data_IF_795443150459
#
_entry.id   IF_795443150459
#
_cell.length_a   1.000
_cell.length_b   1.000
_cell.length_c   1.000
_cell.angle_alpha   90.00
_cell.angle_beta   90.00
_cell.angle_gamma   90.00
#
_symmetry.space_group_name_H-M   'P 1'
#
loop_
_entity.id
_entity.type
_entity.pdbx_description
1 polymer ?
#
# COMPACT_ATOMS: atom_id res chain seq x y z
N UNK A 1 -0.36 -13.80 10.95
CA UNK A 1 -1.30 -12.77 10.10
C UNK A 1 -1.48 -13.53 8.52
N UNK A 2 -0.31 -14.50 7.97
CA UNK A 2 -1.03 -14.93 7.05
C UNK A 2 -1.95 -15.55 6.65
N UNK A 3 -2.35 -16.29 7.68
CA UNK A 3 -4.08 -16.72 7.16
C UNK A 3 -5.01 -15.74 7.74
N UNK A 4 -4.81 -14.93 8.25
CA UNK A 4 -5.76 -13.72 7.92
C UNK A 4 -5.96 -12.99 6.25
N UNK A 5 -4.99 -13.28 6.16
CA UNK A 5 -4.68 -12.84 4.40
C UNK A 5 -5.27 -13.46 3.65
N UNK A 6 -5.04 -15.01 3.93
CA UNK A 6 -5.97 -15.77 2.97
C UNK A 6 -7.46 -16.02 3.05
N UNK A 7 -7.46 -16.26 4.49
CA UNK A 7 -8.96 -16.23 4.73
C UNK A 7 -9.38 -15.17 5.90
N UNK A 8 -10.47 -14.40 5.38
CA UNK A 8 -10.88 -13.10 6.35
C UNK A 8 -11.47 -13.43 7.66
N UNK A 9 -11.92 -14.84 7.89
CA UNK A 9 -12.31 -15.42 8.56
C UNK A 9 -11.69 -15.88 10.10
N UNK A 10 -10.55 -16.01 9.54
CA UNK A 10 -9.41 -16.60 10.21
C UNK A 10 -9.08 -15.47 11.38
N UNK A 11 -7.99 -15.80 12.61
CA UNK A 11 -7.86 -15.01 13.43
C UNK A 11 -7.46 -13.17 13.03
N UNK A 12 -8.24 -12.22 13.20
CA UNK A 12 -7.49 -11.24 12.86
C UNK A 12 -6.22 -10.94 14.12
N UNK A 13 -5.51 -10.53 13.03
CA UNK A 13 -4.00 -9.42 13.91
C UNK A 13 -4.46 -8.56 15.11
N UNK A 14 -3.51 -8.58 15.55
CA UNK A 14 -3.89 -7.67 16.83
C UNK A 14 -3.27 -6.58 16.82
N UNK A 15 -3.85 -5.24 16.95
CA UNK A 15 -3.95 -3.95 16.55
C UNK A 15 -2.20 -3.32 16.20
N UNK A 16 -1.35 -3.77 17.22
CA UNK A 16 -0.25 -3.68 17.32
C UNK A 16 0.77 -4.44 15.97
N UNK A 17 0.42 -5.64 16.41
CA UNK A 17 1.01 -6.32 15.16
C UNK A 17 0.24 -5.78 13.40
N UNK A 18 -1.00 -6.04 13.24
CA UNK A 18 -1.31 -4.74 12.34
C UNK A 18 -0.77 -3.54 11.64
N UNK A 19 -0.68 -2.60 12.45
CA UNK A 19 0.43 -1.30 12.67
C UNK A 19 1.50 -1.85 11.99
N UNK A 20 2.46 -2.44 13.09
CA UNK A 20 3.44 -2.99 12.38
C UNK A 20 4.16 -3.12 11.16
N UNK A 21 3.49 -4.40 10.64
CA UNK A 21 3.43 -4.67 9.38
C UNK A 21 3.08 -3.38 8.29
N UNK A 22 1.53 -2.98 8.02
CA UNK A 22 1.40 -1.95 7.43
C UNK A 22 2.04 -0.83 7.23
N UNK A 23 2.91 -0.22 8.23
CA UNK A 23 3.98 0.55 8.48
C UNK A 23 5.26 0.20 8.03
N UNK A 24 6.16 -1.23 8.14
CA UNK A 24 7.04 -1.95 7.22
C UNK A 24 6.98 -1.70 6.07
N UNK A 25 6.04 -2.48 5.62
CA UNK A 25 6.14 -2.39 3.78
C UNK A 25 5.59 -1.45 3.23
N UNK A 26 5.12 -0.15 3.87
CA UNK A 26 4.61 0.96 3.42
C UNK A 26 5.90 1.73 3.31
N UNK A 27 7.05 1.59 4.59
CA UNK A 27 7.80 2.44 4.61
C UNK A 27 9.17 2.09 3.40
N UNK A 28 9.15 0.63 3.27
CA UNK A 28 10.01 -0.19 2.26
C UNK A 28 10.01 0.06 1.02
N UNK A 29 8.31 0.34 0.64
CA UNK A 29 7.90 1.17 -0.70
C UNK A 29 8.85 2.45 -1.18
N UNK A 30 8.70 2.93 -0.20
CA UNK A 30 9.28 4.69 0.54
C UNK A 30 10.78 4.92 0.01
N UNK A 31 11.01 3.70 0.66
CA UNK A 31 12.66 3.64 0.42
C UNK A 31 13.58 2.64 -0.85
N UNK A 32 12.16 2.14 -1.54
CA UNK A 32 12.43 1.36 -2.67
C UNK A 32 12.13 2.49 -3.94
N UNK A 33 11.29 3.30 -3.98
CA UNK A 33 10.74 4.59 -4.97
C UNK A 33 11.02 5.68 -4.04
N UNK A 34 11.82 6.03 -3.74
CA UNK A 34 11.96 7.38 -3.28
C UNK A 34 11.57 8.36 -3.94
N UNK A 35 10.70 9.62 -3.10
CA UNK A 35 10.43 10.52 -4.06
C UNK A 35 8.68 11.41 -3.19
N UNK A 36 8.70 12.19 -3.99
CA UNK A 36 7.44 13.08 -3.88
C UNK A 36 6.03 13.16 -4.49
N UNK A 37 6.53 12.64 -5.38
CA UNK A 37 4.82 12.77 -6.25
C UNK A 37 3.77 11.99 -6.49
N UNK A 38 3.52 10.95 -5.79
CA UNK A 38 2.32 10.09 -5.31
C UNK A 38 2.51 9.69 -3.41
N UNK A 39 1.73 9.96 -3.13
CA UNK A 39 1.27 9.90 -1.54
C UNK A 39 0.40 8.30 -1.50
N UNK A 40 0.61 7.34 -0.34
CA UNK A 40 -0.32 6.31 -0.31
C UNK A 40 -0.47 5.94 0.99
N UNK A 41 -1.66 6.03 0.99
CA UNK A 41 -2.39 6.06 2.31
C UNK A 41 -2.71 5.24 3.14
N UNK A 42 -2.50 4.48 3.95
CA UNK A 42 -3.24 3.51 4.63
C UNK A 42 -4.02 3.82 5.92
N UNK A 43 -4.98 4.40 5.96
CA UNK A 43 -5.31 4.82 7.64
C UNK A 43 -5.64 3.85 8.64
N UNK A 44 -5.58 3.66 9.69
CA UNK A 44 -5.53 4.64 10.11
C UNK A 44 -3.80 4.62 10.60
N UNK A 45 -3.06 4.12 9.96
CA UNK A 45 -1.57 3.98 10.23
C UNK A 45 -0.40 4.19 9.91
N UNK A 46 -0.56 5.12 8.14
CA UNK A 46 0.71 5.28 7.78
C UNK A 46 -0.02 6.27 6.67
N UNK A 47 0.80 7.04 5.80
CA UNK A 47 1.04 7.81 4.67
C UNK A 47 2.14 8.18 4.81
N UNK A 48 2.50 7.37 3.21
CA UNK A 48 3.62 7.87 2.90
C UNK A 48 4.06 8.32 1.69
N UNK A 49 5.20 8.84 1.22
CA UNK A 49 5.40 9.70 0.27
C UNK A 49 6.22 8.86 -0.56
N UNK A 50 6.61 8.76 -2.04
CA UNK A 50 6.92 7.92 -3.00
C UNK A 50 6.86 8.52 -4.54
N UNK A 51 8.20 7.50 -5.32
CA UNK A 51 7.88 8.25 -6.75
C UNK A 51 8.89 8.94 -6.78
N UNK A 52 9.87 8.80 -7.79
CA UNK A 52 10.63 10.21 -8.28
C UNK A 52 8.83 10.72 -9.34
N UNK A 53 9.70 11.94 -9.20
CA UNK A 53 8.66 12.84 -10.16
C UNK A 53 8.57 14.80 -10.34
N UNK A 54 7.91 15.27 -10.63
CA UNK A 54 8.19 17.05 -10.54
C UNK A 54 7.84 17.42 -8.56
N UNK A 55 8.31 18.17 -8.36
CA UNK A 55 8.05 18.95 -7.10
C UNK A 55 7.03 19.44 -7.16
N UNK A 56 6.32 19.07 -6.50
CA UNK A 56 4.82 19.93 -5.96
C UNK A 56 5.10 20.96 -4.85
N UNK A 57 5.26 22.22 -4.54
CA UNK A 57 5.32 22.64 -3.53
C UNK A 57 4.43 23.68 -2.88
N UNK A 58 3.21 23.10 -3.05
CA UNK A 58 1.74 23.56 -2.64
C UNK A 58 0.92 22.19 -2.37
N UNK A 59 0.93 22.33 -0.99
CA UNK A 59 -0.17 21.04 0.01
C UNK A 59 -0.23 19.61 -0.65
N UNK A 60 -1.48 19.43 -0.99
CA UNK A 60 -1.77 18.17 -1.18
C UNK A 60 -0.95 17.30 -2.43
N UNK A 61 -0.43 15.90 -2.43
CA UNK A 61 0.53 15.15 -3.49
C UNK A 61 -0.87 15.65 -4.52
N UNK A 62 -0.28 15.27 -5.72
CA UNK A 62 -1.26 15.72 -6.95
C UNK A 62 -1.70 14.05 -7.04
N UNK A 63 -0.71 13.08 -6.62
CA UNK A 63 -1.32 11.88 -6.70
C UNK A 63 -1.76 11.19 -5.52
N UNK A 64 -2.61 10.42 -5.24
CA UNK A 64 -2.66 9.51 -3.85
C UNK A 64 -3.34 8.39 -4.59
N UNK A 65 -2.76 7.64 -3.50
CA UNK A 65 -3.46 6.32 -3.55
C UNK A 65 -3.94 5.98 -1.97
N UNK A 66 -4.99 5.40 -2.00
CA UNK A 66 -5.67 4.79 -0.40
C UNK A 66 -6.40 3.88 -0.41
N UNK A 67 -5.82 3.11 0.36
CA UNK A 67 -6.55 1.38 0.87
C UNK A 67 -6.73 1.09 2.47
N UNK A 68 -7.22 0.13 2.59
CA UNK A 68 -7.39 -0.43 4.30
C UNK A 68 -6.20 -1.09 4.49
N UNK A 69 -5.98 -1.17 5.50
CA UNK A 69 -4.60 -2.33 5.81
C UNK A 69 -4.49 -3.84 5.37
N UNK A 70 -5.86 -4.26 5.64
CA UNK A 70 -6.09 -5.64 5.09
C UNK A 70 -5.76 -5.56 3.42
N UNK A 71 -6.42 -4.48 2.86
CA UNK A 71 -6.02 -4.62 1.12
C UNK A 71 -4.51 -4.27 1.27
N UNK A 72 -3.81 -2.97 1.80
CA UNK A 72 -2.20 -2.95 1.56
C UNK A 72 -1.77 -4.10 1.79
N UNK A 73 -1.96 -5.24 2.48
CA UNK A 73 -1.03 -6.09 2.99
C UNK A 73 -1.36 -6.93 1.95
N UNK A 74 -2.58 -7.06 1.18
CA UNK A 74 -2.82 -8.33 0.47
C UNK A 74 -1.62 -7.94 -1.00
N UNK A 75 -2.06 -6.43 -0.90
CA UNK A 75 -1.35 -5.56 -2.45
C UNK A 75 0.65 -6.17 -2.11
N UNK A 76 0.84 -5.96 -0.88
CA UNK A 76 2.47 -5.82 -0.44
C UNK A 76 2.88 -7.24 -0.94
N UNK A 77 2.22 -8.02 -0.46
CA UNK A 77 2.46 -9.84 -0.59
C UNK A 77 2.07 -9.94 -1.71
N UNK A 78 1.74 -10.02 -2.44
CA UNK A 78 1.41 -10.33 -3.84
C UNK A 78 -0.03 -11.46 -3.77
N UNK A 79 -0.27 -11.57 -2.84
CA UNK A 79 -1.85 -12.10 -2.89
C UNK A 79 -2.79 -11.04 -3.50
N UNK A 80 -2.76 -10.28 -3.78
CA UNK A 80 -3.62 -9.17 -4.68
C UNK A 80 -2.94 -8.11 -5.59
N UNK A 81 -3.69 -7.86 -7.14
CA UNK A 81 -3.14 -7.13 -8.01
C UNK A 81 -3.98 -6.05 -7.49
N UNK A 82 -3.05 -4.48 -7.57
CA UNK A 82 -3.48 -3.46 -7.82
C UNK A 82 -4.58 -3.19 -8.76
N UNK A 83 -4.75 -3.58 -10.02
CA UNK A 83 -6.17 -3.40 -10.72
C UNK A 83 -7.24 -3.99 -10.49
N UNK A 84 -7.13 -5.05 -9.50
CA UNK A 84 -8.58 -6.14 -9.27
C UNK A 84 -8.85 -5.04 -7.84
N UNK A 85 -7.70 -4.59 -7.05
CA UNK A 85 -7.95 -4.14 -5.26
C UNK A 85 -8.63 -2.49 -5.85
N UNK A 86 -8.08 -1.95 -6.97
CA UNK A 86 -9.02 -0.74 -7.89
C UNK A 86 -10.49 -0.73 -8.45
N UNK A 87 -10.61 -1.98 -9.19
CA UNK A 87 -11.78 -2.21 -10.03
C UNK A 87 -13.03 -2.88 -8.43
N UNK A 88 -12.43 -3.33 -7.71
CA UNK A 88 -13.46 -3.28 -6.90
C UNK A 88 -13.83 -2.44 -5.57
N UNK A 89 -13.22 -1.21 -5.40
CA UNK A 89 -13.05 0.13 -4.94
C UNK A 89 -12.63 -0.11 -3.63
N UNK A 90 -12.10 -1.43 -3.31
CA UNK A 90 -11.15 -1.40 -1.96
C UNK A 90 -9.94 -0.58 -1.69
N UNK A 91 -9.32 -0.13 -2.83
CA UNK A 91 -8.83 1.15 -3.36
C UNK A 91 -8.79 2.20 -4.14
N UNK A 92 -8.67 3.14 -3.84
CA UNK A 92 -8.77 4.55 -4.28
C UNK A 92 -7.28 4.91 -5.01
N UNK A 93 -7.64 5.15 -6.38
CA UNK A 93 -6.34 6.35 -6.72
C UNK A 93 -6.49 7.37 -7.97
N UNK A 94 -5.86 8.16 -7.71
CA UNK A 94 -6.39 9.67 -7.93
C UNK A 94 -5.16 10.47 -8.36
N UNK A 95 -5.11 10.71 -9.55
CA UNK A 95 -3.94 11.59 -10.48
C UNK A 95 -3.36 10.79 -11.44
N UNK A 96 -2.95 11.13 -12.21
CA UNK A 96 -2.68 10.21 -13.32
C UNK A 96 -1.44 10.05 -13.33
N UNK A 97 -0.87 9.68 -12.19
CA UNK A 97 0.68 9.00 -12.13
C UNK A 97 0.14 7.91 -10.51
N UNK A 98 -0.83 8.13 -10.10
CA UNK A 98 -1.24 6.74 -8.89
C UNK A 98 -0.77 5.32 -9.09
N UNK A 99 -1.39 5.13 -10.79
CA UNK A 99 -1.55 3.66 -10.89
C UNK A 99 0.44 3.23 -10.85
N UNK A 100 1.19 4.08 -10.88
CA UNK A 100 2.49 3.62 -10.97
C UNK A 100 2.86 2.59 -9.86
N UNK A 101 2.39 3.06 -8.65
CA UNK A 101 2.69 2.41 -7.61
C UNK A 101 2.31 0.82 -7.94
N UNK A 102 1.74 0.19 -8.84
CA UNK A 102 1.67 -1.04 -9.09
C UNK A 102 2.49 -1.55 -9.77
N UNK A 103 3.78 -0.59 -10.02
CA UNK A 103 5.34 -1.13 -10.61
C UNK A 103 6.02 -1.79 -9.32
N UNK A 104 5.86 -0.72 -8.74
CA UNK A 104 6.76 -1.03 -6.91
C UNK A 104 5.82 -2.61 -5.96
N UNK A 105 4.83 -2.96 -6.28
CA UNK A 105 4.20 -4.25 -6.04
C UNK A 105 4.29 -5.88 -6.80
N UNK A 106 4.54 -6.63 -5.80
CA UNK A 106 4.75 -7.04 -4.66
C UNK A 106 5.91 -6.11 -3.56
N UNK A 107 5.74 -5.65 -2.45
CA UNK A 107 7.03 -5.00 -1.38
C UNK A 107 8.07 -6.64 -1.18
N UNK A 108 7.18 -7.66 -0.27
CA UNK A 108 7.67 -8.97 -0.10
C UNK A 108 7.12 -10.01 -0.88
N UNK A 109 7.00 -11.06 -0.58
CA UNK A 109 6.26 -11.81 -1.06
C UNK A 109 6.40 -13.40 -0.06
N UNK A 110 5.34 -13.86 -0.11
CA UNK A 110 5.13 -15.21 1.64
C UNK A 110 6.54 -15.88 0.71
N UNK A 111 7.14 -16.43 2.37
CA UNK A 111 8.44 -16.89 2.05
C UNK A 111 7.58 -18.62 1.92
N UNK A 112 7.90 -18.96 0.93
CA UNK A 112 7.63 -20.69 0.71
C UNK A 112 7.98 -21.52 1.37
N UNK A 113 7.24 -22.40 2.37
CA UNK A 113 7.33 -23.17 3.12
C UNK A 113 8.36 -24.42 3.21
#
# INVERSE_FOLDING_TARGET
MSDWLLDESAPTPTRTELAAAVRTTARTLAASAPGHSVEVRVPPFVAVQCIEGPRHTRGTPPNVVETDPRTWLLLATGLLDFTTALDSGTLTASGSRAPEVAHWLPITRPTPD
#
